data_IF_049580646106
#
_entry.id   IF_049580646106
#
_cell.length_a   1.000
_cell.length_b   1.000
_cell.length_c   1.000
_cell.angle_alpha   90.00
_cell.angle_beta   90.00
_cell.angle_gamma   90.00
#
_symmetry.space_group_name_H-M   'P 1'
#
loop_
_entity.id
_entity.type
_entity.pdbx_description
1 polymer ?
#
# COMPACT_ATOMS: atom_id res chain seq x y z
N UNK A 1 2.18 4.73 -5.76
CA UNK A 1 2.94 4.98 -6.58
C UNK A 1 3.33 3.37 -6.72
N UNK A 2 4.10 3.32 -8.09
CA UNK A 2 4.89 2.12 -7.91
C UNK A 2 6.47 2.75 -8.77
N UNK A 3 7.31 2.24 -8.40
CA UNK A 3 8.59 3.31 -8.65
C UNK A 3 8.87 3.19 -9.94
N UNK A 4 9.84 3.51 -10.70
CA UNK A 4 10.33 2.59 -12.21
C UNK A 4 11.37 2.46 -11.76
N UNK A 5 11.97 1.54 -12.80
CA UNK A 5 13.24 0.55 -12.87
C UNK A 5 14.83 1.71 -12.54
N UNK A 6 14.56 3.44 -13.41
CA UNK A 6 15.25 4.03 -13.61
C UNK A 6 15.45 4.33 -11.87
N UNK A 7 14.68 5.30 -11.00
CA UNK A 7 14.33 5.00 -9.60
C UNK A 7 14.78 3.97 -9.04
N UNK A 8 14.71 3.07 -9.15
CA UNK A 8 14.98 2.01 -8.05
C UNK A 8 16.81 2.00 -8.24
N UNK A 9 16.79 2.22 -9.69
CA UNK A 9 18.38 2.00 -9.84
C UNK A 9 19.24 2.99 -9.18
N UNK A 10 18.40 4.42 -9.09
CA UNK A 10 19.52 5.94 -8.10
C UNK A 10 18.99 5.33 -6.72
N UNK A 11 18.23 4.98 -6.46
CA UNK A 11 17.74 4.53 -4.98
C UNK A 11 18.73 3.19 -4.21
N UNK A 12 19.37 2.31 -4.92
CA UNK A 12 20.44 1.09 -4.92
C UNK A 12 21.60 2.20 -4.85
N UNK A 13 22.06 3.53 -5.64
CA UNK A 13 22.91 3.85 -5.80
C UNK A 13 23.34 4.61 -5.04
N UNK A 14 22.31 4.98 -4.40
CA UNK A 14 22.46 5.84 -3.24
C UNK A 14 22.48 5.08 -2.00
N UNK A 15 22.12 4.17 -1.77
CA UNK A 15 22.37 3.43 -0.40
C UNK A 15 23.52 2.73 -0.55
N UNK A 16 24.36 2.81 -1.85
CA UNK A 16 25.80 2.13 -1.73
C UNK A 16 26.67 3.05 -1.16
N UNK A 17 26.14 4.50 -1.68
CA UNK A 17 27.48 5.47 -1.92
C UNK A 17 27.27 6.23 -0.32
N UNK A 18 25.83 6.21 0.21
CA UNK A 18 25.43 6.39 1.90
C UNK A 18 25.83 5.39 2.58
N UNK A 19 26.33 4.09 2.08
CA UNK A 19 26.27 3.26 3.28
C UNK A 19 25.40 2.49 3.98
N UNK A 20 23.99 2.90 3.62
CA UNK A 20 22.94 2.58 3.93
C UNK A 20 22.26 1.16 3.71
N UNK A 21 21.92 0.43 4.73
CA UNK A 21 20.81 -0.67 4.58
C UNK A 21 19.59 -0.65 3.81
N UNK A 22 19.36 -1.25 2.91
CA UNK A 22 18.46 -1.06 1.69
C UNK A 22 16.82 -1.75 2.33
N UNK A 23 15.36 -1.62 3.46
CA UNK A 23 14.66 -1.90 2.87
C UNK A 23 13.42 -2.20 2.23
N UNK A 24 13.08 -3.00 1.78
CA UNK A 24 12.55 -2.92 0.48
C UNK A 24 11.16 -4.14 1.00
N UNK A 25 10.01 -3.10 1.12
CA UNK A 25 8.76 -3.28 1.75
C UNK A 25 8.25 -3.80 0.17
N UNK A 26 7.95 -4.85 0.00
CA UNK A 26 7.21 -5.56 -1.37
C UNK A 26 6.51 -6.15 -1.61
N UNK A 27 5.05 -5.63 0.21
CA UNK A 27 3.82 -6.77 -0.01
C UNK A 27 3.39 -6.42 -1.23
N UNK A 28 3.32 -5.35 -1.96
CA UNK A 28 2.16 -5.35 -2.55
C UNK A 28 2.65 -5.68 -4.11
N UNK A 29 3.73 -6.45 -4.41
CA UNK A 29 4.34 -6.73 -5.56
C UNK A 29 2.92 -7.54 -6.53
N UNK A 30 2.02 -8.08 -6.65
CA UNK A 30 0.94 -8.40 -7.16
C UNK A 30 -0.12 -7.29 -7.33
N UNK A 31 -0.21 -6.13 -6.67
CA UNK A 31 -1.40 -5.30 -7.00
C UNK A 31 -0.66 -3.73 -7.57
N UNK A 32 -0.39 -4.06 -9.51
CA UNK A 32 -0.15 -3.21 -10.00
C UNK A 32 -1.53 -3.18 -11.21
N UNK A 33 -1.70 -1.78 -11.36
CA UNK A 33 -2.42 -1.07 -11.89
C UNK A 33 -2.81 -0.30 -12.97
N UNK A 34 -1.05 0.49 -13.18
CA UNK A 34 -0.73 1.83 -13.82
C UNK A 34 -0.40 0.67 -15.04
N UNK A 35 -0.49 1.60 -16.51
CA UNK A 35 -0.76 0.90 -17.53
C UNK A 35 0.47 1.16 -17.74
N UNK A 36 1.61 0.38 -18.20
CA UNK A 36 2.77 0.32 -18.90
C UNK A 36 3.75 0.21 -17.50
N UNK A 37 3.60 -0.11 -16.27
CA UNK A 37 4.32 -0.34 -15.60
C UNK A 37 4.23 -2.00 -14.90
N UNK A 38 5.32 -2.56 -14.57
CA UNK A 38 5.87 -3.35 -14.06
C UNK A 38 6.22 -3.43 -12.36
N UNK A 39 5.98 -4.59 -11.75
CA UNK A 39 7.00 -4.45 -10.61
C UNK A 39 8.48 -5.03 -10.64
N UNK A 40 9.43 -4.46 -10.45
CA UNK A 40 10.76 -5.38 -10.53
C UNK A 40 11.35 -4.93 -9.22
N UNK A 41 11.26 -6.37 -8.08
CA UNK A 41 12.15 -6.29 -7.37
C UNK A 41 13.24 -5.62 -6.79
N UNK A 42 13.74 -4.95 -5.82
CA UNK A 42 15.40 -4.77 -5.90
C UNK A 42 16.21 -5.31 -5.98
N UNK A 43 16.02 -6.88 -5.18
CA UNK A 43 16.70 -8.03 -5.72
C UNK A 43 17.41 -7.75 -7.13
N UNK A 44 16.32 -8.02 -8.03
CA UNK A 44 16.13 -8.01 -9.36
C UNK A 44 17.30 -6.97 -9.80
N UNK A 45 16.63 -5.74 -9.55
CA UNK A 45 17.52 -4.60 -9.45
C UNK A 45 19.18 -4.52 -9.44
N UNK A 46 19.32 -4.89 -8.61
CA UNK A 46 20.33 -4.68 -7.09
C UNK A 46 21.37 -6.01 -8.08
N UNK A 47 20.54 -6.96 -8.49
CA UNK A 47 21.45 -8.43 -9.77
C UNK A 47 21.97 -7.33 -11.00
N UNK A 48 20.73 -7.08 -11.21
CA UNK A 48 20.94 -6.51 -12.53
C UNK A 48 22.34 -5.28 -12.89
N UNK A 49 22.64 -4.76 -11.67
CA UNK A 49 23.73 -3.27 -11.41
C UNK A 49 24.94 -3.96 -11.60
N UNK A 50 25.57 -5.24 -11.95
CA UNK A 50 26.88 -5.79 -11.90
C UNK A 50 27.27 -5.98 -10.01
N UNK A 51 28.66 -6.69 -10.44
CA UNK A 51 29.48 -6.97 -9.43
C UNK A 51 29.81 -6.00 -8.00
N UNK A 52 29.82 -5.10 -8.76
CA UNK A 52 29.88 -3.61 -7.81
C UNK A 52 29.22 -3.36 -6.68
N UNK A 53 27.88 -3.76 -6.99
CA UNK A 53 27.00 -3.94 -6.16
C UNK A 53 26.37 -4.97 -4.82
N UNK A 54 27.53 -6.10 -5.13
CA UNK A 54 27.11 -7.15 -4.31
C UNK A 54 26.91 -6.89 -2.88
N UNK A 55 27.75 -6.16 -2.80
CA UNK A 55 28.06 -5.28 -1.11
C UNK A 55 27.40 -4.43 -0.46
N UNK A 56 25.88 -4.58 -1.46
CA UNK A 56 24.83 -3.01 -0.77
C UNK A 56 24.11 -4.56 0.08
N UNK A 57 23.97 -4.07 0.99
CA UNK A 57 22.77 -4.68 2.15
C UNK A 57 21.21 -4.59 1.63
N UNK A 58 20.51 -5.42 1.53
CA UNK A 58 19.27 -5.22 1.15
C UNK A 58 18.60 -6.84 2.05
N UNK A 59 17.28 -6.12 2.67
CA UNK A 59 16.33 -6.82 3.25
C UNK A 59 15.39 -6.75 2.31
N UNK A 60 14.48 -7.77 1.48
CA UNK A 60 13.40 -7.84 0.92
C UNK A 60 12.49 -8.31 1.63
N UNK A 61 10.83 -7.48 1.39
CA UNK A 61 9.66 -7.87 2.07
C UNK A 61 8.42 -8.55 1.43
N UNK A 62 7.90 -9.83 1.94
CA UNK A 62 6.82 -10.14 1.40
C UNK A 62 5.98 -10.88 2.12
N UNK A 63 5.00 -10.80 2.19
CA UNK A 63 3.26 -11.04 2.78
C UNK A 63 1.91 -11.88 1.99
N UNK A 64 1.76 -12.57 2.70
CA UNK A 64 0.57 -13.36 2.30
C UNK A 64 -0.67 -12.66 2.18
N UNK A 65 -0.32 -11.42 2.70
CA UNK A 65 -1.50 -10.89 3.12
C UNK A 65 -2.38 -10.11 2.28
N UNK A 66 -1.71 -9.33 1.42
CA UNK A 66 -1.70 -8.22 0.25
C UNK A 66 -2.19 -9.23 -1.02
N UNK A 67 -2.59 -8.76 -2.32
CA UNK A 67 -1.92 -9.51 -3.49
C UNK A 67 -3.84 -9.93 -3.84
N UNK A 68 -3.79 -10.73 -5.04
CA UNK A 68 -4.92 -11.23 -4.85
C UNK A 68 -5.33 -12.38 -3.89
N UNK A 69 -4.14 -13.40 -2.96
CA UNK A 69 -4.79 -13.59 -1.78
C UNK A 69 -5.35 -13.43 -0.95
N UNK A 70 -5.00 -12.40 -0.32
CA UNK A 70 -5.23 -11.39 0.90
C UNK A 70 -5.65 -12.11 1.98
N UNK A 71 -4.85 -13.16 2.36
CA UNK A 71 -5.35 -13.89 3.73
C UNK A 71 -4.19 -13.43 4.78
N UNK A 72 -4.84 -12.37 5.10
CA UNK A 72 -4.11 -11.40 6.39
C UNK A 72 -4.16 -12.19 7.48
N UNK A 73 -5.38 -12.58 7.74
CA UNK A 73 -5.60 -13.46 9.57
C UNK A 73 -4.54 -15.09 9.07
N UNK A 74 -3.55 -15.42 8.24
CA UNK A 74 -2.74 -16.56 8.44
C UNK A 74 -1.71 -16.13 8.74
N UNK A 75 -1.44 -14.57 8.74
CA UNK A 75 -0.20 -14.56 9.44
C UNK A 75 1.04 -14.96 8.44
N UNK A 76 1.34 -15.33 7.11
CA UNK A 76 2.28 -15.67 6.59
C UNK A 76 3.04 -14.47 6.19
N UNK A 77 4.75 -14.89 5.84
CA UNK A 77 5.43 -13.51 5.61
C UNK A 77 6.51 -14.11 5.28
N UNK A 78 7.79 -13.44 4.48
CA UNK A 78 9.22 -14.14 4.72
C UNK A 78 9.92 -12.31 4.56
N UNK A 79 11.14 -12.71 4.24
CA UNK A 79 12.25 -11.61 4.50
C UNK A 79 13.49 -12.22 3.68
N UNK A 80 14.07 -11.74 2.93
CA UNK A 80 15.18 -12.16 2.38
C UNK A 80 16.35 -11.27 2.30
N UNK A 81 17.74 -11.18 2.92
CA UNK A 81 18.51 -10.50 3.44
C UNK A 81 19.88 -11.04 2.17
N UNK A 82 20.60 -9.81 1.62
CA UNK A 82 21.11 -10.22 0.98
C UNK A 82 22.79 -8.73 0.78
N UNK A 83 23.89 -9.53 0.90
CA UNK A 83 25.27 -7.86 0.90
C UNK A 83 25.35 -7.75 2.63
N UNK A 84 24.82 -9.64 3.65
CA UNK A 84 25.26 -9.33 4.66
C UNK A 84 26.53 -10.77 5.27
N UNK A 85 27.14 -10.13 6.27
CA UNK A 85 28.32 -10.98 6.35
C UNK A 85 27.85 -12.20 7.26
N UNK A 86 27.90 -13.13 7.78
CA UNK A 86 27.76 -14.44 8.52
C UNK A 86 27.24 -13.76 10.06
N UNK A 87 27.72 -12.95 10.55
CA UNK A 87 27.63 -12.87 11.83
C UNK A 87 26.08 -11.86 12.36
N UNK A 88 25.77 -11.71 10.93
CA UNK A 88 24.65 -10.64 11.29
C UNK A 88 23.51 -11.90 10.92
N UNK A 89 23.93 -12.64 9.64
CA UNK A 89 22.83 -13.85 9.97
C UNK A 89 22.71 -14.59 11.14
N UNK A 90 24.01 -14.77 11.85
CA UNK A 90 23.74 -15.61 12.86
C UNK A 90 22.84 -14.79 13.90
N UNK A 91 23.37 -13.37 13.91
CA UNK A 91 22.33 -12.38 15.26
C UNK A 91 21.09 -12.44 14.85
N UNK A 92 19.86 -12.26 13.30
CA UNK A 92 18.87 -12.54 13.36
C UNK A 92 18.34 -13.81 13.47
N UNK A 93 19.25 -15.02 13.22
CA UNK A 93 18.66 -16.31 13.65
C UNK A 93 18.74 -16.22 15.19
N UNK A 94 19.20 -15.66 16.08
CA UNK A 94 19.36 -15.72 17.68
C UNK A 94 18.13 -14.54 17.50
N UNK A 95 17.87 -13.72 17.05
CA UNK A 95 16.76 -12.75 17.21
C UNK A 95 15.24 -13.59 17.36
N UNK A 96 14.94 -14.20 16.21
CA UNK A 96 14.16 -15.28 15.29
C UNK A 96 13.77 -16.35 16.60
N UNK A 97 14.65 -16.86 17.07
CA UNK A 97 14.64 -18.37 17.29
C UNK A 97 14.25 -17.76 19.10
N UNK A 98 13.99 -16.81 19.21
CA UNK A 98 13.39 -16.37 20.64
C UNK A 98 11.73 -16.52 20.49
N UNK A 99 10.80 -16.13 19.58
CA UNK A 99 9.67 -16.92 19.49
C UNK A 99 9.34 -18.41 18.71
N UNK A 100 10.72 -19.34 18.71
CA UNK A 100 10.73 -20.64 18.36
C UNK A 100 10.62 -20.55 16.53
N UNK A 101 9.30 -20.34 15.97
CA UNK A 101 9.14 -20.35 15.05
C UNK A 101 7.53 -19.41 14.34
N UNK A 102 7.38 -18.63 13.22
CA UNK A 102 6.04 -17.93 12.62
C UNK A 102 5.13 -19.85 12.47
N UNK A 103 4.02 -19.29 12.48
CA UNK A 103 3.19 -19.97 12.59
C UNK A 103 2.89 -21.27 10.89
N UNK A 104 2.64 -22.57 11.22
CA UNK A 104 2.91 -23.09 10.22
C UNK A 104 2.01 -23.17 8.89
N UNK A 105 1.09 -22.74 9.87
CA UNK A 105 -0.32 -22.72 8.23
C UNK A 105 -0.10 -21.49 7.23
N UNK A 106 0.50 -20.15 7.91
CA UNK A 106 1.14 -19.24 7.37
C UNK A 106 2.73 -19.61 6.31
N UNK A 107 3.54 -20.45 7.08
CA UNK A 107 4.44 -20.70 6.29
C UNK A 107 4.17 -21.71 4.99
N UNK A 108 2.94 -22.91 5.19
CA UNK A 108 2.86 -23.15 3.83
C UNK A 108 2.03 -22.77 3.14
N UNK A 109 1.01 -21.17 3.49
CA UNK A 109 0.59 -20.52 2.45
C UNK A 109 1.56 -19.72 1.65
N UNK A 110 3.04 -19.26 2.45
CA UNK A 110 3.98 -19.23 1.72
C UNK A 110 4.13 -19.73 0.59
N UNK A 111 4.94 -20.69 0.50
CA UNK A 111 5.11 -21.72 -0.14
C UNK A 111 4.13 -21.38 -1.11
N UNK A 112 3.04 -21.50 -1.08
CA UNK A 112 1.48 -21.82 -2.21
C UNK A 112 1.54 -20.44 -2.83
N UNK A 113 2.06 -19.43 -2.58
CA UNK A 113 1.88 -17.99 -2.66
C UNK A 113 3.59 -18.02 -4.13
N UNK A 114 4.14 -18.27 -3.42
CA UNK A 114 5.77 -18.48 -4.38
C UNK A 114 5.80 -19.75 -5.29
N UNK A 115 4.99 -20.69 -5.15
CA UNK A 115 4.76 -21.47 -5.85
C UNK A 115 3.33 -21.99 -6.22
N UNK A 116 2.96 -21.02 -7.27
CA UNK A 116 1.10 -20.85 -7.33
C UNK A 116 1.42 -22.31 -8.50
N UNK A 117 0.00 -23.09 -9.03
CA UNK A 117 -0.44 -23.46 -10.43
C UNK A 117 0.23 -23.47 -11.50
N UNK A 118 0.95 -23.82 -12.26
CA UNK A 118 1.64 -23.73 -13.74
C UNK A 118 0.70 -24.25 -14.72
N UNK A 119 1.39 -24.01 -15.79
CA UNK A 119 0.53 -24.27 -17.04
C UNK A 119 0.98 -26.14 -17.03
N UNK A 120 -0.13 -26.71 -17.21
CA UNK A 120 -0.13 -27.66 -17.28
C UNK A 120 -0.83 -28.43 -16.15
N UNK A 121 -1.22 -27.68 -15.20
CA UNK A 121 -1.45 -28.06 -13.66
C UNK A 121 -2.84 -28.13 -13.97
N UNK A 122 -3.87 -28.84 -13.65
CA UNK A 122 -5.29 -29.39 -13.29
C UNK A 122 -6.12 -27.99 -13.29
N UNK A 123 -5.34 -27.48 -12.19
CA UNK A 123 -6.17 -25.89 -11.67
C UNK A 123 -5.59 -24.44 -12.40
N UNK A 124 -4.46 -24.51 -13.04
CA UNK A 124 -4.15 -23.61 -13.61
C UNK A 124 -4.89 -22.40 -14.10
N UNK A 125 -5.99 -23.07 -15.40
CA UNK A 125 -6.58 -22.23 -16.01
C UNK A 125 -8.19 -21.90 -14.85
N UNK A 126 -8.25 -22.33 -13.57
CA UNK A 126 -8.94 -21.89 -12.97
C UNK A 126 -8.75 -20.04 -12.28
N UNK A 127 -7.32 -21.34 -11.47
CA UNK A 127 -6.36 -19.80 -10.95
C UNK A 127 -6.16 -19.01 -11.68
N UNK A 128 -5.31 -18.92 -13.24
CA UNK A 128 -5.42 -17.60 -13.10
C UNK A 128 -6.67 -16.46 -13.73
N UNK A 129 -7.80 -17.66 -14.09
CA UNK A 129 -9.55 -16.66 -14.66
C UNK A 129 -9.41 -15.76 -13.13
N UNK A 130 -9.49 -16.59 -11.47
CA UNK A 130 -10.00 -15.90 -10.26
C UNK A 130 -8.60 -15.11 -10.27
N UNK A 131 -7.70 -15.08 -10.57
CA UNK A 131 -6.41 -13.73 -10.45
C UNK A 131 -6.69 -12.95 -10.84
N UNK A 132 -7.18 -12.92 -12.14
CA UNK A 132 -7.33 -11.96 -13.07
C UNK A 132 -8.58 -10.93 -13.00
N UNK A 133 -9.66 -11.59 -12.80
CA UNK A 133 -11.19 -11.33 -11.93
C UNK A 133 -10.50 -10.44 -10.78
N UNK A 134 -10.13 -10.85 -9.68
CA UNK A 134 -9.50 -10.02 -8.72
C UNK A 134 -9.04 -8.76 -8.68
N UNK A 135 -8.16 -8.86 -10.21
CA UNK A 135 -6.94 -7.92 -10.25
C UNK A 135 -7.91 -6.79 -10.80
N UNK A 136 -8.52 -7.14 -12.36
CA UNK A 136 -9.18 -6.42 -12.46
C UNK A 136 -9.73 -5.62 -11.97
N UNK A 137 -10.82 -6.18 -11.34
CA UNK A 137 -11.67 -5.23 -10.52
C UNK A 137 -11.44 -4.38 -9.14
N UNK A 138 -9.82 -4.96 -8.77
CA UNK A 138 -9.61 -3.97 -7.87
C UNK A 138 -9.20 -2.73 -8.91
N UNK A 139 -8.54 -2.73 -10.17
CA UNK A 139 -8.04 -1.66 -10.97
C UNK A 139 -9.43 -0.85 -11.39
N UNK A 140 -10.66 -1.18 -11.35
CA UNK A 140 -11.87 -1.04 -11.84
C UNK A 140 -12.25 0.19 -10.37
N UNK A 141 -12.41 -0.20 -9.40
CA UNK A 141 -12.07 0.21 -8.06
C UNK A 141 -11.46 1.11 -7.77
N UNK A 142 -9.94 1.08 -7.64
CA UNK A 142 -9.17 2.34 -7.92
C UNK A 142 -9.64 3.42 -8.80
N UNK A 143 -10.29 2.93 -10.13
CA UNK A 143 -10.11 3.96 -11.21
C UNK A 143 -11.51 4.61 -10.68
N UNK A 144 -12.38 4.18 -9.95
CA UNK A 144 -13.59 4.62 -9.80
C UNK A 144 -13.42 5.89 -8.30
N UNK A 145 -12.94 5.22 -7.15
CA UNK A 145 -12.56 6.11 -6.09
C UNK A 145 -11.80 7.16 -6.66
N UNK A 146 -10.71 7.11 -7.22
CA UNK A 146 -9.57 8.31 -7.78
C UNK A 146 -10.60 9.01 -8.25
N UNK A 147 -11.18 8.99 -9.55
CA UNK A 147 -11.97 9.86 -10.41
C UNK A 147 -13.37 10.09 -9.61
N UNK A 148 -14.03 9.57 -8.33
CA UNK A 148 -14.85 10.49 -8.06
C UNK A 148 -13.87 10.93 -7.40
N UNK A 149 -13.49 10.96 -6.21
CA UNK A 149 -12.29 12.25 -5.32
C UNK A 149 -12.36 13.24 -5.99
N UNK A 150 -11.24 12.78 -6.63
CA UNK A 150 -10.74 14.22 -7.98
C UNK A 150 -12.01 15.10 -8.11
N UNK A 151 -13.67 15.23 -8.28
CA UNK A 151 -14.51 15.75 -8.71
C UNK A 151 -15.13 16.33 -7.54
N UNK A 152 -14.59 16.45 -5.99
CA UNK A 152 -15.00 16.92 -5.19
C UNK A 152 -14.13 18.34 -5.25
N UNK A 153 -14.93 19.20 -4.89
CA UNK A 153 -14.31 20.67 -4.27
C UNK A 153 -12.83 20.74 -3.74
N UNK A 154 -12.04 21.16 -3.78
CA UNK A 154 -10.54 21.19 -3.08
C UNK A 154 -10.05 20.39 -2.59
N UNK A 155 -10.28 19.13 -3.14
CA UNK A 155 -9.54 17.86 -3.00
C UNK A 155 -9.05 17.16 -4.80
N UNK A 156 -7.71 17.42 -4.71
CA UNK A 156 -6.96 16.35 -5.28
C UNK A 156 -6.39 15.01 -5.17
N UNK A 157 -6.64 14.02 -5.71
CA UNK A 157 -5.85 12.36 -5.81
C UNK A 157 -5.13 11.99 -6.63
N UNK A 158 -3.83 11.54 -6.61
CA UNK A 158 -2.78 11.34 -7.41
C UNK A 158 -3.74 9.23 -7.70
N UNK A 159 -3.03 9.19 -9.17
CA UNK A 159 -3.38 7.72 -9.38
C UNK A 159 -2.81 6.95 -8.41
N UNK A 160 -3.53 5.42 -8.12
CA UNK A 160 -3.85 4.27 -7.53
C UNK A 160 -2.88 3.37 -8.40
N UNK A 161 -1.15 3.55 -8.51
CA UNK A 161 -0.65 2.85 -9.64
C UNK A 161 -0.67 1.62 -9.58
N UNK A 162 -0.65 1.67 -7.77
CA UNK A 162 -1.03 -0.13 -6.93
C UNK A 162 -1.79 -0.31 -5.64
N UNK A 163 -1.27 -1.55 -5.18
CA UNK A 163 -1.54 -1.62 -3.68
C UNK A 163 -3.27 -1.39 -3.88
N UNK A 164 -3.58 -1.04 -2.65
CA UNK A 164 -4.95 -1.32 -2.19
C UNK A 164 -5.55 0.15 -1.29
N UNK A 165 -4.90 1.46 -1.37
CA UNK A 165 -5.12 2.50 -1.20
C UNK A 165 -5.33 3.67 -1.72
N UNK A 166 -6.03 4.66 -1.55
CA UNK A 166 -6.12 6.18 -2.25
C UNK A 166 -5.73 6.97 -1.03
N UNK A 167 -5.02 8.37 -1.39
CA UNK A 167 -4.79 8.79 -0.30
C UNK A 167 -4.86 10.11 -1.19
N UNK A 168 -6.20 11.18 -1.21
CA UNK A 168 -6.42 12.24 -1.61
C UNK A 168 -5.79 13.68 -0.48
N UNK A 169 -5.48 14.43 -1.30
CA UNK A 169 -5.61 15.39 -0.44
C UNK A 169 -6.48 16.56 -0.16
N UNK A 170 -7.06 17.07 0.32
CA UNK A 170 -8.18 17.71 0.94
C UNK A 170 -7.81 19.77 1.69
N UNK A 171 -8.38 20.43 1.05
CA UNK A 171 -8.14 21.69 1.15
C UNK A 171 -9.79 22.10 2.30
N UNK A 172 -8.91 21.92 3.45
CA UNK A 172 -9.79 21.82 4.46
C UNK A 172 -9.62 23.97 4.76
N UNK A 173 -10.79 24.42 5.03
CA UNK A 173 -11.41 25.67 5.00
C UNK A 173 -10.57 25.92 6.70
N UNK A 174 -10.08 27.36 6.77
CA UNK A 174 -9.28 27.79 7.83
C UNK A 174 -10.81 27.49 9.32
N UNK A 175 -12.00 27.77 8.56
CA UNK A 175 -12.79 27.87 9.97
C UNK A 175 -12.84 26.36 10.74
N UNK A 176 -12.93 25.49 9.61
CA UNK A 176 -12.64 24.13 10.00
C UNK A 176 -11.00 23.65 10.85
N UNK A 177 -10.26 24.19 10.37
CA UNK A 177 -8.75 24.22 10.86
C UNK A 177 -8.72 24.76 12.22
N UNK A 178 -9.61 25.74 12.80
CA UNK A 178 -9.99 26.53 14.01
C UNK A 178 -10.52 25.70 15.20
N UNK A 179 -11.82 25.05 14.29
CA UNK A 179 -12.84 24.28 15.17
C UNK A 179 -12.11 22.90 15.43
N UNK A 180 -11.04 22.32 14.57
CA UNK A 180 -10.37 21.41 15.26
C UNK A 180 -9.29 21.88 16.07
N UNK A 181 -8.71 22.87 15.84
CA UNK A 181 -7.53 23.37 17.60
C UNK A 181 -8.53 22.99 18.29
N UNK A 182 -9.99 24.26 18.33
CA UNK A 182 -10.57 24.23 19.31
C UNK A 182 -10.85 23.14 20.13
N UNK A 183 -10.69 22.09 19.39
CA UNK A 183 -11.24 20.57 20.24
C UNK A 183 -10.05 19.95 20.38
N UNK A 184 -8.92 20.23 20.02
CA UNK A 184 -7.49 19.76 20.57
C UNK A 184 -7.10 18.73 19.74
N UNK A 185 -7.52 18.32 18.09
CA UNK A 185 -7.53 17.99 16.92
C UNK A 185 -6.86 18.02 16.00
N UNK A 186 -6.18 17.42 15.05
CA UNK A 186 -5.53 18.00 13.60
C UNK A 186 -6.90 17.88 13.03
N UNK A 187 -6.48 19.24 11.81
CA UNK A 187 -7.84 19.49 10.59
C UNK A 187 -8.49 17.87 10.25
N UNK A 188 -7.52 17.37 9.74
CA UNK A 188 -7.75 16.00 9.03
C UNK A 188 -8.53 15.02 9.98
N UNK A 189 -8.58 14.60 10.97
CA UNK A 189 -9.12 14.21 11.67
C UNK A 189 -10.58 14.37 12.10
N UNK A 190 -10.44 16.31 12.47
CA UNK A 190 -11.80 16.41 12.18
C UNK A 190 -12.80 15.75 11.44
N UNK A 191 -12.26 16.10 10.05
CA UNK A 191 -12.88 15.45 8.56
C UNK A 191 -13.47 14.39 9.12
N UNK A 192 -12.42 13.37 9.47
CA UNK A 192 -12.73 12.16 9.17
C UNK A 192 -13.93 11.69 9.93
N UNK A 193 -13.60 12.36 11.55
CA UNK A 193 -14.61 11.81 12.65
C UNK A 193 -16.02 12.61 11.86
N UNK A 194 -16.19 13.58 11.63
CA UNK A 194 -17.34 13.88 10.68
C UNK A 194 -17.92 13.38 9.87
N UNK A 195 -17.18 13.40 8.52
CA UNK A 195 -17.25 11.92 8.26
C UNK A 195 -17.93 10.62 8.47
N UNK A 196 -17.29 9.73 9.39
CA UNK A 196 -17.77 8.93 9.85
C UNK A 196 -19.22 8.89 10.74
N UNK A 197 -19.42 10.40 11.26
CA UNK A 197 -19.95 10.36 11.99
C UNK A 197 -21.63 10.49 11.32
N UNK A 198 -21.65 11.01 9.93
CA UNK A 198 -22.69 11.32 9.31
C UNK A 198 -22.70 10.19 8.24
N UNK A 199 -22.37 9.16 7.60
CA UNK A 199 -21.98 8.44 6.38
C UNK A 199 -21.68 7.13 6.94
N UNK A 200 -21.36 6.71 8.49
CA UNK A 200 -20.35 5.03 8.92
C UNK A 200 -19.30 5.22 7.79
N UNK A 201 -18.75 5.79 7.16
CA UNK A 201 -17.68 5.71 6.43
C UNK A 201 -16.66 5.48 7.32
N UNK A 202 -15.19 4.91 7.78
CA UNK A 202 -14.34 4.96 8.39
C UNK A 202 -13.28 4.80 7.56
N UNK A 203 -12.46 6.56 7.33
CA UNK A 203 -11.21 6.25 7.04
C UNK A 203 -9.89 6.82 7.80
N UNK A 204 -9.07 7.22 7.54
CA UNK A 204 -7.41 6.88 8.19
C UNK A 204 -7.41 8.57 7.75
N UNK A 205 -7.26 9.27 9.13
CA UNK A 205 -6.51 10.89 8.86
C UNK A 205 -5.16 11.03 8.11
N UNK A 206 -5.02 11.67 7.28
CA UNK A 206 -2.94 11.89 7.20
C UNK A 206 -2.32 12.17 8.44
N UNK A 207 -2.40 12.84 9.09
CA UNK A 207 -1.52 12.76 10.51
C UNK A 207 -1.21 11.98 10.96
N UNK A 208 -1.65 10.19 10.77
CA UNK A 208 -1.01 9.31 11.17
C UNK A 208 -0.02 8.88 10.42
N UNK A 209 0.20 9.34 9.10
CA UNK A 209 1.02 8.88 8.49
C UNK A 209 2.57 10.09 8.04
N UNK A 210 2.59 10.75 8.98
CA UNK A 210 2.96 12.04 8.21
C UNK A 210 2.82 12.45 6.80
N UNK A 211 2.73 13.77 6.86
CA UNK A 211 2.57 14.92 5.92
C UNK A 211 3.34 15.85 5.85
N UNK A 212 3.13 17.10 4.54
CA UNK A 212 3.41 18.04 4.39
C UNK A 212 2.96 18.81 5.52
N UNK A 213 3.57 19.95 6.14
CA UNK A 213 2.80 21.01 6.55
C UNK A 213 2.22 21.56 6.01
N UNK A 214 0.88 21.80 6.18
CA UNK A 214 -0.06 23.02 5.72
C UNK A 214 -0.83 22.38 4.77
N UNK A 215 -0.74 20.44 4.88
CA UNK A 215 -1.63 20.10 3.73
C UNK A 215 -2.15 19.01 4.75
N UNK A 216 -3.29 18.09 4.15
CA UNK A 216 -3.99 17.72 4.58
C UNK A 216 -4.60 16.15 3.71
N UNK A 217 -4.81 15.24 4.42
CA UNK A 217 -5.00 14.42 3.68
C UNK A 217 -6.22 13.07 4.41
N UNK A 218 -6.42 11.76 3.56
CA UNK A 218 -6.79 10.81 4.49
C UNK A 218 -7.05 9.66 3.50
N UNK A 219 -6.49 9.18 3.92
CA UNK A 219 -6.45 7.16 3.67
C UNK A 219 -7.54 6.94 3.47
N UNK A 220 -8.38 6.43 2.26
CA UNK A 220 -9.55 5.40 2.29
C UNK A 220 -9.06 4.09 1.46
N UNK A 221 -9.94 2.95 1.42
CA UNK A 221 -9.51 1.90 0.83
C UNK A 221 -10.89 1.90 -0.58
N UNK A 222 -9.82 0.74 -1.50
CA UNK A 222 -10.98 0.19 -2.52
C UNK A 222 -11.07 -1.15 -2.29
N UNK A 223 -10.84 -1.68 -1.13
CA UNK A 223 -11.64 -3.09 -0.95
C UNK A 223 -12.65 -3.19 -0.95
N UNK A 224 -13.99 -2.01 -0.71
CA UNK A 224 -15.51 -2.82 -0.86
C UNK A 224 -16.15 -3.50 -2.35
N UNK A 225 -17.31 -4.12 -2.37
CA UNK A 225 -17.65 -4.65 -3.50
C UNK A 225 -17.70 -3.76 -4.81
N UNK A 226 -17.92 -3.99 -5.78
CA UNK A 226 -18.10 -2.90 -7.13
C UNK A 226 -19.85 -2.32 -6.88
N UNK A 227 -20.45 -3.54 -6.02
CA UNK A 227 -21.54 -3.06 -6.16
C UNK A 227 -21.88 -1.73 -5.07
N UNK A 228 -21.46 -2.02 -3.76
CA UNK A 228 -21.35 -0.77 -3.08
C UNK A 228 -20.83 0.40 -3.32
N UNK A 229 -19.98 0.61 -4.60
CA UNK A 229 -19.03 1.71 -3.94
C UNK A 229 -20.52 3.01 -4.84
N UNK A 230 -21.35 3.11 -5.73
CA UNK A 230 -21.71 4.01 -6.07
C UNK A 230 -22.60 4.84 -4.48
N UNK A 231 -23.04 3.71 -3.82
CA UNK A 231 -23.32 4.27 -1.99
C UNK A 231 -22.38 5.21 -1.65
N UNK A 232 -21.06 4.55 -1.34
CA UNK A 232 -20.17 4.79 -0.62
C UNK A 232 -19.71 6.33 -1.04
N UNK A 233 -19.59 6.40 -2.81
CA UNK A 233 -19.14 7.79 -3.33
C UNK A 233 -20.51 8.45 -2.78
N UNK A 234 -21.39 8.35 -3.29
CA UNK A 234 -22.61 9.62 -2.77
C UNK A 234 -22.83 9.89 -1.70
N UNK A 235 -22.52 8.82 -0.21
CA UNK A 235 -22.14 9.73 0.99
C UNK A 235 -21.14 10.12 1.17
N UNK A 236 -19.70 9.84 0.41
CA UNK A 236 -18.17 10.83 0.79
C UNK A 236 -18.54 12.64 -0.02
N UNK A 237 -19.13 12.10 -1.21
CA UNK A 237 -19.95 13.27 -2.25
C UNK A 237 -20.75 14.36 -1.11
N UNK A 238 -22.14 14.04 -0.85
CA UNK A 238 -22.61 14.34 0.38
C UNK A 238 -22.19 15.28 1.67
N UNK A 239 -21.87 14.11 2.56
CA UNK A 239 -20.54 15.04 3.09
C UNK A 239 -19.55 15.80 3.35
N UNK A 240 -18.81 15.65 1.96
CA UNK A 240 -18.21 16.45 2.00
C UNK A 240 -18.05 18.21 1.38
N UNK A 241 -19.53 18.20 0.25
CA UNK A 241 -20.74 19.03 0.12
C UNK A 241 -20.73 20.11 1.54
N UNK A 242 -21.40 19.21 2.63
CA UNK A 242 -22.10 19.91 3.88
C UNK A 242 -21.01 20.68 4.44
N UNK A 243 -20.12 19.57 4.67
CA UNK A 243 -18.68 19.95 5.44
C UNK A 243 -18.18 21.36 5.13
N UNK A 244 -17.55 21.40 3.26
CA UNK A 244 -17.53 22.60 2.68
C UNK A 244 -18.32 23.92 2.98
N UNK A 245 -19.92 23.69 2.86
CA UNK A 245 -21.16 24.63 3.08
C UNK A 245 -20.38 25.10 4.92
N UNK A 246 -20.53 24.25 5.59
CA UNK A 246 -20.55 24.40 6.90
C UNK A 246 -19.46 25.31 7.71
N UNK A 247 -18.43 25.15 6.56
CA UNK A 247 -17.23 25.98 6.92
C UNK A 247 -16.50 26.49 5.99
N UNK A 248 -17.05 27.02 4.85
CA UNK A 248 -16.90 28.01 3.96
C UNK A 248 -16.35 29.35 4.77
#
# INVERSE_FOLDING_TARGET
QVLSLENQKAIVEFCKKEKLILLADEVYQDNIYAEGKEFNSFKKVLRSMGDDYKDVQLISFMSTSKGFYGECGRRGGYMEMVGFDDGVGGLMNKIASVNLCSNTAGQILMSLVMDPPKEGDASYGLYVQERDAILSSLKRRAKTIVSSLNKLEGVSCNDAEGAMYAFPTITIPQKAQDAAKEQGRKPDALYCIELLKKTGVCVVPGSGFGQKEGTFHFRTTFLPSEEDFPEIVKGLTEFHEEFMKKYA
#
